data_IF_872981881253
#
_entry.id   IF_872981881253
#
_cell.length_a   1.000
_cell.length_b   1.000
_cell.length_c   1.000
_cell.angle_alpha   90.00
_cell.angle_beta   90.00
_cell.angle_gamma   90.00
#
_symmetry.space_group_name_H-M   'P 1'
#
loop_
_entity.id
_entity.type
_entity.pdbx_description
1 polymer ?
#
# COMPACT_ATOMS: atom_id res chain seq x y z
N UNK A 1 -15.42 32.54 20.34
CA UNK A 1 -16.50 31.83 18.86
C UNK A 1 -15.69 31.37 18.03
N UNK A 2 -15.15 30.34 17.79
CA UNK A 2 -14.33 29.66 16.94
C UNK A 2 -15.33 29.19 15.47
N UNK A 3 -15.15 29.67 14.53
CA UNK A 3 -15.57 29.22 13.46
C UNK A 3 -16.15 28.16 13.37
N UNK A 4 -17.10 27.51 13.20
CA UNK A 4 -16.90 25.78 12.85
C UNK A 4 -17.39 25.89 11.16
N UNK A 5 -16.04 25.65 10.51
CA UNK A 5 -15.85 25.50 8.97
C UNK A 5 -16.97 24.32 8.45
N UNK A 6 -17.29 24.99 7.78
CA UNK A 6 -18.25 23.96 7.24
C UNK A 6 -17.17 22.83 5.81
N UNK A 7 -17.24 21.89 6.22
CA UNK A 7 -16.52 20.82 4.74
C UNK A 7 -17.73 20.32 3.56
N UNK A 8 -17.34 21.02 2.48
CA UNK A 8 -17.94 20.61 1.54
C UNK A 8 -18.48 19.44 1.61
N UNK A 9 -19.39 19.05 0.82
CA UNK A 9 -19.90 17.40 0.55
C UNK A 9 -18.62 16.59 0.04
N UNK A 10 -18.73 15.23 0.10
CA UNK A 10 -17.66 14.47 -0.55
C UNK A 10 -18.40 14.11 -1.92
N UNK A 11 -19.25 14.79 -2.57
CA UNK A 11 -19.89 14.42 -3.89
C UNK A 11 -19.45 15.85 -4.76
N UNK A 12 -19.64 16.75 -3.92
CA UNK A 12 -18.38 18.47 -4.59
C UNK A 12 -16.97 18.36 -4.18
N UNK A 13 -16.43 17.86 -3.23
CA UNK A 13 -14.90 17.69 -2.91
C UNK A 13 -14.09 16.30 -3.62
N UNK A 14 -15.09 15.38 -4.27
CA UNK A 14 -14.46 14.37 -4.87
C UNK A 14 -15.03 14.02 -6.45
N UNK A 15 -14.63 13.60 -7.10
CA UNK A 15 -14.73 13.07 -8.29
C UNK A 15 -14.40 11.63 -8.22
N UNK A 16 -15.68 10.31 -8.60
CA UNK A 16 -15.50 9.29 -8.38
C UNK A 16 -14.12 9.20 -9.96
N UNK A 17 -13.64 7.36 -9.78
CA UNK A 17 -12.68 6.73 -10.84
C UNK A 17 -14.10 6.99 -12.32
N UNK A 18 -13.08 7.29 -13.47
CA UNK A 18 -13.87 7.19 -14.71
C UNK A 18 -14.28 6.05 -14.95
N UNK A 19 -14.04 4.94 -14.18
CA UNK A 19 -14.47 3.34 -14.76
C UNK A 19 -15.73 3.08 -13.85
N UNK A 20 -15.97 4.09 -12.38
CA UNK A 20 -17.24 3.72 -11.78
C UNK A 20 -18.61 4.74 -12.24
N UNK A 21 -17.56 5.71 -12.60
CA UNK A 21 -18.82 6.48 -13.64
C UNK A 21 -19.68 5.84 -14.72
N UNK A 22 -18.53 5.48 -15.58
CA UNK A 22 -18.88 4.34 -16.73
C UNK A 22 -19.94 3.37 -16.48
N UNK A 23 -19.75 2.31 -15.20
CA UNK A 23 -20.15 1.35 -14.71
C UNK A 23 -19.64 0.46 -15.58
N UNK A 24 -18.35 0.64 -15.58
CA UNK A 24 -17.75 -0.56 -16.22
C UNK A 24 -16.64 -1.29 -15.25
N UNK A 25 -16.61 -1.13 -13.77
CA UNK A 25 -16.05 -1.46 -12.73
C UNK A 25 -16.11 -3.25 -12.71
N UNK A 26 -15.34 -4.17 -12.68
CA UNK A 26 -15.60 -5.42 -13.23
C UNK A 26 -15.88 -6.07 -11.64
N UNK A 27 -16.16 -7.16 -11.40
CA UNK A 27 -16.69 -7.80 -10.26
C UNK A 27 -15.41 -8.18 -9.34
N UNK A 28 -14.38 -8.52 -10.21
CA UNK A 28 -13.35 -8.82 -9.60
C UNK A 28 -12.65 -8.05 -8.74
N UNK A 29 -12.52 -6.42 -8.96
CA UNK A 29 -12.22 -5.58 -8.23
C UNK A 29 -12.84 -5.24 -6.98
N UNK A 30 -14.09 -5.79 -6.37
CA UNK A 30 -14.38 -6.07 -5.45
C UNK A 30 -13.57 -6.46 -4.33
N UNK A 31 -12.93 -7.33 -4.70
CA UNK A 31 -12.36 -8.25 -3.58
C UNK A 31 -10.95 -8.65 -4.09
N UNK A 32 -10.43 -7.91 -3.22
CA UNK A 32 -8.66 -8.48 -2.93
C UNK A 32 -8.24 -9.96 -3.05
N UNK A 33 -7.42 -10.64 -3.90
CA UNK A 33 -7.38 -11.73 -3.48
C UNK A 33 -5.79 -11.85 -3.76
N UNK A 34 -4.82 -12.13 -2.15
CA UNK A 34 -3.37 -12.23 -2.37
C UNK A 34 -3.04 -13.74 -3.46
N UNK A 35 -3.58 -14.27 -3.38
CA UNK A 35 -3.29 -15.49 -4.08
C UNK A 35 -3.29 -15.92 -5.12
N UNK A 36 -4.41 -15.01 -6.20
CA UNK A 36 -4.28 -14.41 -7.63
C UNK A 36 -3.03 -13.69 -7.69
N UNK A 37 -2.68 -12.72 -6.28
CA UNK A 37 -1.96 -11.75 -7.26
C UNK A 37 0.05 -12.29 -7.14
N UNK A 38 0.04 -13.41 -6.02
CA UNK A 38 1.19 -13.39 -5.48
C UNK A 38 1.48 -15.28 -6.81
N UNK A 39 0.36 -15.74 -6.94
CA UNK A 39 0.64 -16.93 -8.05
C UNK A 39 0.05 -17.12 -9.18
N UNK A 40 -1.38 -16.39 -9.61
CA UNK A 40 -2.14 -16.49 -10.86
C UNK A 40 -2.11 -14.67 -11.09
N UNK A 41 -1.41 -13.91 -11.35
CA UNK A 41 -0.89 -12.81 -11.91
C UNK A 41 -2.31 -12.35 -13.12
N UNK A 42 -2.24 -13.30 -14.01
CA UNK A 42 -3.29 -13.50 -15.27
C UNK A 42 -4.37 -12.94 -14.82
N UNK A 43 -5.02 -13.77 -13.69
CA UNK A 43 -6.41 -13.95 -13.43
C UNK A 43 -6.51 -12.56 -12.27
N UNK A 44 -5.47 -11.81 -11.36
CA UNK A 44 -5.58 -10.72 -10.66
C UNK A 44 -5.87 -9.31 -11.58
N UNK A 45 -7.30 -8.92 -10.59
CA UNK A 45 -7.70 -7.30 -11.36
C UNK A 45 -6.44 -6.58 -11.48
N UNK A 46 -5.86 -5.86 -12.63
CA UNK A 46 -4.90 -4.92 -12.83
C UNK A 46 -4.66 -4.09 -11.63
N UNK A 47 -5.43 -3.04 -11.29
CA UNK A 47 -5.50 -2.92 -9.81
C UNK A 47 -5.04 -3.33 -8.25
N UNK A 48 -4.75 -4.72 -8.68
CA UNK A 48 -4.23 -5.23 -7.34
C UNK A 48 -2.91 -6.28 -7.82
N UNK A 49 -2.56 -6.13 -8.86
CA UNK A 49 -1.34 -7.33 -9.70
C UNK A 49 -0.06 -6.05 -9.67
N UNK A 50 -0.36 -4.80 -10.46
CA UNK A 50 0.40 -3.82 -11.40
C UNK A 50 0.79 -2.96 -9.66
N UNK A 51 1.84 -2.85 -9.68
CA UNK A 51 2.52 -2.78 -7.84
C UNK A 51 2.09 -0.50 -8.10
N UNK A 52 2.83 -0.47 -9.16
CA UNK A 52 2.26 1.34 -9.27
C UNK A 52 0.58 1.60 -9.18
N UNK A 53 -0.16 0.74 -9.93
CA UNK A 53 -1.56 1.21 -9.69
C UNK A 53 -2.04 0.72 -8.50
N UNK A 54 -2.25 -0.11 -7.85
CA UNK A 54 -1.99 -0.51 -6.85
C UNK A 54 -1.73 0.63 -5.37
N UNK A 55 -0.68 0.51 -5.63
CA UNK A 55 -0.08 1.90 -4.55
C UNK A 55 -0.83 3.44 -4.41
N UNK A 56 -1.15 4.08 -6.13
CA UNK A 56 -1.93 4.72 -6.69
C UNK A 56 -3.48 4.81 -6.41
N UNK A 57 -3.93 3.63 -6.10
CA UNK A 57 -5.07 3.24 -5.18
C UNK A 57 -5.69 3.31 -4.11
N UNK A 58 -3.84 2.72 -3.39
CA UNK A 58 -4.13 2.71 -1.78
C UNK A 58 -3.94 3.69 -0.72
N UNK A 59 -4.77 3.75 0.12
CA UNK A 59 -4.47 5.70 0.38
C UNK A 59 -3.46 4.84 1.83
N UNK A 60 -2.53 5.58 2.04
CA UNK A 60 -1.57 5.56 3.11
C UNK A 60 -1.81 5.42 4.37
N UNK A 61 -2.95 4.66 5.04
CA UNK A 61 -2.87 4.49 6.48
C UNK A 61 -1.72 4.75 7.34
N UNK A 62 -1.83 5.18 8.29
CA UNK A 62 -0.76 4.59 9.69
C UNK A 62 -0.32 3.50 9.75
N UNK A 63 -1.12 2.13 9.91
CA UNK A 63 -0.69 1.29 9.97
C UNK A 63 -0.13 0.35 8.86
N UNK A 64 -1.07 0.72 7.44
CA UNK A 64 0.09 0.22 6.45
C UNK A 64 1.25 0.88 6.44
N UNK A 65 1.69 2.46 6.44
CA UNK A 65 2.67 3.23 6.94
C UNK A 65 3.79 2.26 7.50
N UNK A 66 2.99 2.17 9.14
CA UNK A 66 4.15 1.06 10.10
C UNK A 66 4.64 0.23 10.04
N UNK A 67 3.58 -0.65 8.73
CA UNK A 67 4.21 -2.37 8.42
C UNK A 67 4.76 -2.07 7.24
N UNK A 68 5.08 -1.22 6.16
CA UNK A 68 6.15 -0.77 5.13
C UNK A 68 7.39 -0.47 5.65
N UNK A 69 7.36 0.27 6.15
CA UNK A 69 8.22 0.88 7.43
C UNK A 69 8.81 -0.47 8.35
N UNK A 70 8.42 -0.97 8.62
CA UNK A 70 9.44 -2.40 9.49
C UNK A 70 9.43 -3.34 8.26
N UNK A 71 8.93 -4.27 7.93
CA UNK A 71 9.23 -5.02 6.68
C UNK A 71 10.49 -4.06 6.10
N UNK A 72 10.75 -2.64 5.49
CA UNK A 72 11.91 -1.84 4.43
C UNK A 72 12.91 -1.86 5.52
N UNK A 73 12.82 -1.22 6.64
CA UNK A 73 13.92 -1.57 7.89
C UNK A 73 14.27 -2.83 7.86
N UNK A 74 13.69 -4.20 7.89
CA UNK A 74 14.03 -5.64 8.10
C UNK A 74 14.97 -5.68 6.60
N UNK A 75 14.51 -5.41 5.82
CA UNK A 75 15.77 -5.81 4.48
C UNK A 75 17.10 -4.90 4.76
N UNK A 76 16.66 -3.92 4.81
CA UNK A 76 18.23 -3.06 5.47
C UNK A 76 19.11 -3.62 6.83
N UNK A 77 18.14 -4.49 7.53
CA UNK A 77 18.85 -5.14 8.45
C UNK A 77 19.71 -6.06 8.30
N UNK A 78 19.17 -6.80 7.41
CA UNK A 78 19.94 -7.83 6.05
C UNK A 78 21.01 -7.48 5.22
N UNK A 79 21.04 -6.59 4.87
CA UNK A 79 22.15 -5.58 3.65
C UNK A 79 23.40 -5.23 4.94
N UNK A 80 23.62 -5.53 6.67
CA UNK A 80 24.35 -5.20 7.29
C UNK A 80 24.00 -3.67 7.43
N UNK A 81 23.38 -2.92 7.45
CA UNK A 81 22.74 -1.18 7.99
C UNK A 81 21.60 -1.63 9.80
N UNK A 82 22.29 -1.66 10.57
CA UNK A 82 22.08 -1.86 12.00
C UNK A 82 20.56 -1.01 12.53
N UNK A 83 19.28 -1.93 12.24
CA UNK A 83 18.18 -0.87 12.71
C UNK A 83 18.21 -1.14 14.22
N UNK A 84 18.12 -0.59 14.94
CA UNK A 84 17.53 0.07 16.21
C UNK A 84 16.08 -1.06 16.48
N UNK A 85 15.77 -2.24 16.18
CA UNK A 85 14.65 -3.27 16.59
C UNK A 85 13.43 -3.17 15.94
N UNK A 86 13.45 -3.97 15.19
CA UNK A 86 12.19 -4.48 14.11
C UNK A 86 12.08 -6.25 15.12
N UNK A 87 10.99 -5.98 16.08
CA UNK A 87 9.97 -6.88 15.77
C UNK A 87 9.79 -7.78 14.89
N UNK A 88 10.54 -8.88 14.81
CA UNK A 88 9.87 -9.72 13.73
C UNK A 88 8.81 -10.60 13.35
N UNK A 89 7.70 -9.97 14.44
CA UNK A 89 6.37 -10.34 13.98
C UNK A 89 5.68 -8.86 14.37
N UNK A 90 4.30 -8.88 13.13
CA UNK A 90 3.25 -8.18 12.74
C UNK A 90 2.36 -8.73 13.40
N UNK A 91 1.35 -8.16 13.96
CA UNK A 91 -0.22 -9.06 14.32
C UNK A 91 -0.39 -7.49 13.20
N UNK A 92 -1.51 -7.97 12.21
CA UNK A 92 -2.16 -7.40 11.38
C UNK A 92 -3.27 -6.93 11.92
N UNK A 93 -3.74 -6.20 13.05
CA UNK A 93 -4.69 -5.90 13.84
C UNK A 93 -5.82 -4.94 13.14
N UNK A 94 -6.28 -5.47 12.45
CA UNK A 94 -7.64 -4.53 11.61
C UNK A 94 -9.00 -4.87 12.10
N UNK A 95 -9.77 -4.05 12.36
CA UNK A 95 -11.35 -4.84 12.53
C UNK A 95 -11.81 -4.68 11.08
N UNK A 96 -13.30 -5.84 11.26
CA UNK A 96 -13.92 -6.13 10.37
C UNK A 96 -13.89 -5.43 9.38
N UNK A 97 -13.37 -6.33 8.02
CA UNK A 97 -13.34 -5.75 7.00
C UNK A 97 -11.88 -4.98 6.30
N UNK A 98 -11.34 -4.78 7.47
CA UNK A 98 -10.05 -3.41 7.41
C UNK A 98 -9.07 -3.47 6.34
N UNK A 99 -8.56 -4.20 5.57
CA UNK A 99 -7.24 -3.85 4.96
C UNK A 99 -6.60 -4.93 5.13
N UNK A 100 -6.67 -6.18 5.69
CA UNK A 100 -5.79 -7.08 6.05
C UNK A 100 -5.17 -8.04 4.41
N UNK A 101 -6.13 -8.25 3.60
CA UNK A 101 -6.08 -8.46 2.12
C UNK A 101 -4.80 -7.32 1.63
N UNK A 102 -5.08 -6.40 1.65
CA UNK A 102 -4.17 -5.00 1.00
C UNK A 102 -2.82 -5.49 1.91
N UNK A 103 -3.14 -5.01 2.99
CA UNK A 103 -1.66 -5.17 4.23
C UNK A 103 -0.70 -6.14 3.27
N UNK A 104 -1.39 -7.54 2.74
CA UNK A 104 -0.29 -8.71 2.40
C UNK A 104 0.01 -8.23 1.14
N UNK A 105 -1.32 -7.84 -0.15
CA UNK A 105 -0.79 -7.28 -1.16
C UNK A 105 0.51 -6.04 -1.29
N UNK A 106 0.24 -5.30 -0.35
CA UNK A 106 1.31 -3.96 -0.17
C UNK A 106 2.82 -4.63 -0.27
N UNK A 107 2.60 -5.18 0.97
CA UNK A 107 4.25 -5.89 1.44
C UNK A 107 4.26 -7.43 0.33
N UNK A 108 3.28 -7.52 -0.49
CA UNK A 108 4.01 -8.73 -1.20
C UNK A 108 4.22 -7.62 -2.53
N UNK A 109 4.31 -6.70 -3.06
CA UNK A 109 4.77 -5.56 -4.21
C UNK A 109 6.29 -5.11 -3.68
N UNK A 110 6.11 -4.59 -2.16
CA UNK A 110 7.42 -4.00 -2.02
C UNK A 110 8.45 -5.07 -1.73
N UNK A 111 8.16 -6.31 -1.35
CA UNK A 111 9.55 -7.25 -1.32
C UNK A 111 9.72 -7.65 -2.69
N UNK A 112 8.80 -7.79 -3.75
CA UNK A 112 9.25 -8.55 -5.08
C UNK A 112 8.73 -7.62 -6.42
N UNK A 113 8.73 -6.34 -6.27
CA UNK A 113 7.98 -5.35 -7.19
C UNK A 113 8.81 -4.24 -7.14
N UNK A 114 9.60 -3.50 -5.88
CA UNK A 114 9.96 -2.62 -5.15
C UNK A 114 10.06 -1.40 -6.30
N UNK A 115 10.89 -1.89 -7.37
CA UNK A 115 11.48 -0.93 -8.40
C UNK A 115 10.00 -0.03 -9.46
N UNK A 116 9.31 -1.19 -9.24
CA UNK A 116 7.80 -0.72 -9.69
C UNK A 116 6.93 0.49 -9.09
N UNK A 117 7.32 0.39 -7.80
CA UNK A 117 6.33 1.59 -6.98
C UNK A 117 6.84 2.91 -7.17
N UNK A 118 6.17 3.89 -7.79
CA UNK A 118 6.72 5.64 -7.62
C UNK A 118 7.01 6.25 -6.82
N UNK A 119 5.90 6.34 -5.82
CA UNK A 119 5.59 6.99 -4.93
C UNK A 119 5.95 6.23 -3.34
N UNK A 120 6.80 4.94 -3.30
CA UNK A 120 7.12 4.37 -2.10
C UNK A 120 7.47 5.47 -1.01
N UNK A 121 7.89 6.19 -1.31
CA UNK A 121 8.14 7.39 0.29
C UNK A 121 6.89 7.80 1.25
N UNK A 122 5.88 7.84 0.41
CA UNK A 122 4.47 8.34 0.58
C UNK A 122 3.86 6.83 1.95
N UNK A 123 4.43 5.95 1.32
CA UNK A 123 3.58 4.83 2.19
C UNK A 123 4.62 4.39 3.32
N UNK A 124 6.06 4.57 3.32
CA UNK A 124 6.72 4.56 4.41
C UNK A 124 6.94 5.98 5.68
N UNK A 125 6.78 5.69 6.69
CA UNK A 125 6.85 6.65 7.35
C UNK A 125 8.52 7.19 7.49
N UNK A 126 9.53 7.23 6.95
CA UNK A 126 10.94 8.25 6.96
C UNK A 126 11.14 7.57 5.48
N UNK A 127 11.09 9.30 4.85
CA UNK A 127 11.93 9.41 3.35
C UNK A 127 13.44 8.70 2.95
N UNK A 128 14.15 8.48 4.17
CA UNK A 128 15.66 8.43 3.98
C UNK A 128 15.48 6.40 4.48
N UNK A 129 14.34 6.13 4.89
CA UNK A 129 14.18 4.92 4.92
C UNK A 129 13.84 4.22 3.19
N UNK A 130 12.95 4.80 2.73
CA UNK A 130 12.22 4.79 1.36
C UNK A 130 13.65 4.53 0.33
N UNK A 131 14.34 5.74 0.83
CA UNK A 131 15.82 5.98 -0.39
C UNK A 131 16.39 4.77 -0.02
N UNK A 132 16.77 4.65 0.71
CA UNK A 132 17.74 3.43 1.08
C UNK A 132 17.68 2.32 0.80
N UNK A 133 16.52 1.78 0.84
CA UNK A 133 15.85 0.38 0.08
C UNK A 133 15.76 0.32 -0.89
N UNK A 134 15.29 1.46 -1.43
CA UNK A 134 15.65 1.58 -3.45
C UNK A 134 17.23 1.68 -3.91
N UNK A 135 17.93 1.94 -2.96
CA UNK A 135 19.88 2.17 -3.25
C UNK A 135 19.86 0.61 -2.80
N UNK A 136 19.71 -0.23 -2.01
CA UNK A 136 20.07 -1.67 -2.03
C UNK A 136 19.44 -2.47 -2.89
N UNK A 137 18.27 -2.22 -4.00
CA UNK A 137 18.42 -3.03 -4.65
C UNK A 137 18.86 -3.19 -6.01
N UNK A 138 19.73 -2.13 -6.00
CA UNK A 138 20.38 -1.64 -7.53
C UNK A 138 21.82 -2.22 -7.37
#
# INVERSE_FOLDING_TARGET
MSRQQSLPPVFDACEPRDDVLRGELAEDQFAANLASVAFDPEDAAPVYRDADEFFASTYPTDGLQTLLSTITSRFLATSGRDPEYSAGILCLDTTFGGGKTHDMIAAYHLASNSGDIDDLARHVDDEGVATAYRESLS
#
